data_IF_043684674182
#
_entry.id   IF_043684674182
#
_cell.length_a   1.000
_cell.length_b   1.000
_cell.length_c   1.000
_cell.angle_alpha   90.00
_cell.angle_beta   90.00
_cell.angle_gamma   90.00
#
_symmetry.space_group_name_H-M   'P 1'
#
loop_
_entity.id
_entity.type
_entity.pdbx_description
1 polymer ?
#
# COMPACT_ATOMS: atom_id res chain seq x y z
N UNK A 1 -25.68 6.92 -14.46
CA UNK A 1 -25.10 5.65 -15.19
C UNK A 1 -25.50 5.39 -16.97
N UNK A 2 -24.60 5.09 -17.73
CA UNK A 2 -24.96 4.88 -19.33
C UNK A 2 -24.67 3.59 -19.21
N UNK A 3 -26.09 3.40 -19.01
CA UNK A 3 -26.50 1.70 -20.05
C UNK A 3 -26.44 1.01 -18.90
N UNK A 4 -27.15 0.18 -18.04
CA UNK A 4 -26.95 -1.14 -17.46
C UNK A 4 -26.90 -2.45 -17.87
N UNK A 5 -28.05 -2.39 -19.08
CA UNK A 5 -27.69 -3.57 -20.11
C UNK A 5 -26.49 -4.17 -20.65
N UNK A 6 -25.69 -3.94 -21.02
CA UNK A 6 -24.22 -4.21 -21.01
C UNK A 6 -23.44 -4.02 -19.93
N UNK A 7 -22.63 -5.04 -19.40
CA UNK A 7 -22.01 -6.00 -18.57
C UNK A 7 -20.34 -5.11 -18.78
N UNK A 8 -20.15 -5.52 -19.92
CA UNK A 8 -18.73 -4.59 -20.10
C UNK A 8 -18.98 -3.25 -19.86
N UNK A 9 -20.37 -2.25 -20.48
CA UNK A 9 -20.08 -0.81 -20.14
C UNK A 9 -20.35 -0.75 -18.91
N UNK A 10 -20.75 -1.24 -17.83
CA UNK A 10 -20.81 -1.45 -16.62
C UNK A 10 -19.87 -1.39 -15.97
N UNK A 11 -19.10 -2.57 -16.65
CA UNK A 11 -17.83 -2.78 -15.58
C UNK A 11 -16.71 -1.80 -16.08
N UNK A 12 -16.88 -0.86 -16.94
CA UNK A 12 -15.86 0.28 -17.71
C UNK A 12 -16.47 1.48 -16.78
N UNK A 13 -17.68 1.53 -16.64
CA UNK A 13 -17.80 2.87 -16.12
C UNK A 13 -18.54 2.77 -14.67
N UNK A 14 -18.67 1.68 -14.34
CA UNK A 14 -19.70 1.77 -12.73
C UNK A 14 -18.46 2.54 -11.71
N UNK A 15 -19.00 3.41 -10.80
CA UNK A 15 -18.69 4.20 -9.83
C UNK A 15 -17.93 3.03 -8.71
N UNK A 16 -18.56 1.91 -8.62
CA UNK A 16 -17.53 0.78 -8.01
C UNK A 16 -17.19 -0.30 -8.85
N UNK A 17 -16.80 -0.03 -10.02
CA UNK A 17 -16.10 -0.81 -10.62
C UNK A 17 -14.53 0.22 -11.13
N UNK A 18 -14.79 0.19 -12.20
CA UNK A 18 -12.84 0.89 -13.02
C UNK A 18 -13.29 2.71 -13.20
N UNK A 19 -14.50 3.28 -12.59
CA UNK A 19 -14.82 4.41 -12.77
C UNK A 19 -14.52 5.60 -13.66
N UNK A 20 -14.44 4.77 -15.17
CA UNK A 20 -13.81 5.27 -16.21
C UNK A 20 -14.97 6.41 -16.60
N UNK A 21 -14.25 7.65 -16.90
CA UNK A 21 -15.54 8.50 -17.46
C UNK A 21 -16.38 9.46 -16.28
N UNK A 22 -16.29 8.67 -15.15
CA UNK A 22 -17.05 9.15 -13.78
C UNK A 22 -16.10 10.55 -13.23
N UNK A 23 -16.92 11.96 -13.28
CA UNK A 23 -16.37 12.50 -12.58
C UNK A 23 -16.82 12.86 -11.24
N UNK A 24 -16.16 13.11 -10.45
CA UNK A 24 -16.58 13.23 -8.75
C UNK A 24 -16.50 14.57 -8.25
N UNK A 25 -16.95 15.40 -8.30
CA UNK A 25 -16.98 16.63 -7.22
C UNK A 25 -16.98 17.12 -6.01
N UNK A 26 -16.43 15.66 -5.05
CA UNK A 26 -16.64 15.56 -4.16
C UNK A 26 -15.20 15.74 -3.30
N UNK A 27 -15.21 16.61 -2.23
CA UNK A 27 -13.40 17.28 -1.96
C UNK A 27 -13.15 16.35 -0.94
N UNK A 28 -13.78 15.77 -0.25
CA UNK A 28 -13.94 14.69 0.79
C UNK A 28 -12.85 13.27 -0.39
N UNK A 29 -13.64 12.92 -1.27
CA UNK A 29 -13.06 11.68 -1.98
C UNK A 29 -12.07 11.94 -2.79
N UNK A 30 -11.78 13.45 -3.55
CA UNK A 30 -10.43 13.55 -3.55
C UNK A 30 -9.18 13.64 -2.74
N UNK A 31 -9.61 14.43 -1.83
CA UNK A 31 -8.75 14.41 -0.79
C UNK A 31 -8.19 13.19 -0.09
N UNK A 32 -8.79 11.96 -0.13
CA UNK A 32 -9.02 10.67 0.40
C UNK A 32 -7.43 10.23 -0.48
N UNK A 33 -7.46 10.10 -2.03
CA UNK A 33 -6.97 9.81 -2.95
C UNK A 33 -5.91 10.62 -3.02
N UNK A 34 -5.48 11.79 -2.96
CA UNK A 34 -4.38 12.47 -3.58
C UNK A 34 -3.91 12.97 -2.13
N UNK A 35 -4.45 13.28 -0.68
CA UNK A 35 -3.70 14.00 0.30
C UNK A 35 -4.64 15.56 -0.14
N UNK A 36 -3.63 16.53 -0.04
CA UNK A 36 -4.03 17.84 -0.35
C UNK A 36 -3.24 18.40 -1.79
N UNK A 37 -4.54 18.13 -2.95
CA UNK A 37 -3.67 18.80 -4.25
C UNK A 37 -3.83 19.99 -4.45
N UNK A 38 -3.87 20.79 -3.44
CA UNK A 38 -3.37 21.92 -3.84
C UNK A 38 -1.95 22.25 -2.98
N UNK A 39 -1.40 21.27 -2.23
CA UNK A 39 -0.15 21.30 -1.92
C UNK A 39 1.36 20.17 -2.91
N UNK A 40 0.65 19.73 -4.34
CA UNK A 40 1.10 19.22 -4.86
C UNK A 40 1.21 19.98 -6.26
N UNK A 41 2.28 20.05 -6.64
CA UNK A 41 2.48 20.60 -7.95
C UNK A 41 1.68 19.89 -9.33
N UNK A 42 1.38 20.96 -10.12
CA UNK A 42 0.72 20.62 -11.26
C UNK A 42 1.09 19.31 -11.89
N UNK A 43 2.46 19.43 -12.17
CA UNK A 43 2.73 18.55 -13.34
C UNK A 43 3.34 17.21 -12.46
N UNK A 44 2.89 17.37 -11.03
CA UNK A 44 3.18 15.74 -10.33
C UNK A 44 1.69 15.30 -10.46
N UNK A 45 0.82 15.80 -10.30
CA UNK A 45 -0.71 15.84 -10.62
C UNK A 45 -0.92 15.04 -12.30
N UNK A 46 -0.51 15.97 -12.72
CA UNK A 46 -0.35 15.34 -14.01
C UNK A 46 -0.02 14.00 -14.85
N UNK A 47 1.39 13.64 -14.01
CA UNK A 47 1.87 12.71 -13.89
C UNK A 47 1.46 11.40 -13.22
N UNK A 48 0.78 11.41 -11.93
CA UNK A 48 0.06 10.79 -11.60
C UNK A 48 -1.08 10.12 -12.09
N UNK A 49 -2.03 11.02 -12.99
CA UNK A 49 -2.85 10.79 -13.54
C UNK A 49 -2.96 10.03 -14.97
N UNK A 50 -1.55 10.59 -15.59
CA UNK A 50 -1.05 9.93 -16.75
C UNK A 50 -0.80 8.16 -16.10
N UNK A 51 0.24 8.13 -15.62
CA UNK A 51 0.20 6.97 -14.50
C UNK A 51 -1.26 6.15 -14.51
N UNK A 52 -2.30 6.58 -14.04
CA UNK A 52 -3.17 6.10 -13.41
C UNK A 52 -4.11 5.06 -14.75
N UNK A 53 -4.37 6.63 -15.47
CA UNK A 53 -5.04 6.13 -16.96
C UNK A 53 -3.88 4.73 -17.46
N UNK A 54 -2.75 4.91 -17.63
CA UNK A 54 -2.25 3.80 -18.71
C UNK A 54 -2.41 2.59 -17.85
N UNK A 55 -2.47 2.24 -16.02
CA UNK A 55 -2.47 1.10 -15.71
C UNK A 55 -3.60 0.55 -15.32
N UNK A 56 -4.41 1.35 -14.54
CA UNK A 56 -5.78 1.34 -14.31
C UNK A 56 -6.72 1.30 -15.73
N UNK A 57 -6.70 1.99 -16.22
CA UNK A 57 -7.63 2.26 -17.70
C UNK A 57 -7.12 1.56 -18.99
N UNK A 58 -5.99 1.14 -19.04
CA UNK A 58 -5.65 0.48 -20.07
C UNK A 58 -4.78 -0.32 -19.83
N UNK A 59 -4.34 -1.29 -18.69
CA UNK A 59 -3.73 -2.51 -18.29
C UNK A 59 -4.93 -3.54 -18.05
N UNK A 60 -5.39 -2.81 -16.83
CA UNK A 60 -6.54 -3.65 -16.22
C UNK A 60 -7.35 -4.26 -17.25
N UNK A 61 -7.91 -3.92 -18.03
CA UNK A 61 -9.22 -3.94 -19.02
C UNK A 61 -8.21 -5.15 -20.00
N UNK A 62 -6.86 -4.89 -20.23
CA UNK A 62 -7.11 -5.77 -21.07
C UNK A 62 -6.42 -7.20 -20.25
N UNK A 63 -5.34 -7.23 -19.07
CA UNK A 63 -5.14 -8.42 -18.68
C UNK A 63 -6.34 -9.28 -18.22
N UNK A 64 -7.66 -8.14 -17.86
CA UNK A 64 -8.95 -9.14 -17.22
C UNK A 64 -9.90 -9.36 -18.71
N UNK A 65 -9.70 -8.99 -20.03
CA UNK A 65 -9.96 -9.79 -21.25
C UNK A 65 -9.27 -10.62 -22.10
N UNK A 66 -7.78 -10.51 -21.67
CA UNK A 66 -7.39 -11.93 -21.84
C UNK A 66 -7.40 -12.76 -20.87
N UNK A 67 -8.13 -12.71 -20.27
CA UNK A 67 -8.29 -14.13 -19.04
C UNK A 67 -6.86 -14.70 -18.62
N UNK A 68 -6.02 -13.48 -18.71
CA UNK A 68 -4.13 -13.72 -17.56
C UNK A 68 -4.71 -14.19 -16.34
N UNK A 69 -4.14 -15.44 -15.75
CA UNK A 69 -4.66 -16.03 -14.68
C UNK A 69 -5.86 -15.80 -14.07
N UNK A 70 -6.58 -16.53 -15.01
CA UNK A 70 -8.04 -16.74 -15.20
C UNK A 70 -9.34 -15.81 -14.07
N UNK A 71 -8.49 -14.47 -14.31
CA UNK A 71 -9.43 -13.41 -13.60
C UNK A 71 -11.20 -13.32 -14.24
N UNK A 72 -11.32 -14.02 -15.50
CA UNK A 72 -12.80 -13.28 -16.17
C UNK A 72 -13.49 -14.48 -14.96
N UNK A 73 -13.36 -15.05 -14.13
CA UNK A 73 -13.87 -15.75 -13.13
C UNK A 73 -14.58 -14.70 -12.25
N UNK A 74 -14.11 -13.61 -12.29
CA UNK A 74 -14.08 -12.73 -10.68
C UNK A 74 -14.34 -11.27 -11.14
N UNK A 75 -14.94 -10.56 -10.86
CA UNK A 75 -15.26 -9.23 -10.85
C UNK A 75 -14.15 -8.35 -11.09
N UNK A 76 -13.82 -7.58 -12.24
CA UNK A 76 -13.01 -6.76 -12.53
C UNK A 76 -12.31 -5.85 -11.44
N UNK A 77 -13.24 -5.56 -10.20
CA UNK A 77 -12.80 -4.70 -9.29
C UNK A 77 -13.69 -5.00 -8.48
N UNK A 78 -13.32 -5.40 -7.37
CA UNK A 78 -14.44 -5.34 -5.86
C UNK A 78 -13.85 -4.33 -5.02
N UNK A 79 -14.79 -3.53 -4.70
CA UNK A 79 -15.02 -2.83 -3.82
C UNK A 79 -16.33 -3.48 -2.74
N UNK A 80 -15.74 -3.89 -1.35
CA UNK A 80 -15.91 -3.99 -0.18
C UNK A 80 -17.41 -3.33 0.36
N UNK A 81 -18.71 -3.60 -0.53
CA UNK A 81 -20.04 -3.10 -0.25
C UNK A 81 -20.43 -3.78 1.12
N UNK A 82 -20.88 -3.14 2.22
CA UNK A 82 -21.03 -3.83 3.15
C UNK A 82 -23.05 -4.37 3.26
N UNK A 83 -23.30 -5.21 3.62
CA UNK A 83 -24.39 -5.81 3.38
C UNK A 83 -24.53 -5.08 4.41
N UNK A 84 -26.75 -4.83 4.40
CA UNK A 84 -27.42 -4.29 5.90
C UNK A 84 -26.85 -5.05 7.15
N UNK A 85 -26.20 -6.09 7.27
CA UNK A 85 -25.87 -7.03 8.05
C UNK A 85 -23.89 -6.56 8.77
N UNK A 86 -23.55 -5.82 7.80
CA UNK A 86 -22.29 -5.19 8.19
C UNK A 86 -20.91 -6.75 7.61
N UNK A 87 -21.34 -7.53 7.03
CA UNK A 87 -20.71 -8.36 6.11
C UNK A 87 -20.29 -7.62 5.06
N UNK A 88 -18.98 -7.77 4.50
CA UNK A 88 -18.65 -7.45 2.52
C UNK A 88 -19.18 -8.81 1.89
N UNK A 89 -19.84 -7.93 0.93
CA UNK A 89 -20.05 -9.00 -0.47
C UNK A 89 -19.05 -9.02 -1.33
N UNK A 90 -19.28 -9.87 -2.04
CA UNK A 90 -18.08 -10.35 -2.49
C UNK A 90 -18.79 -10.82 -4.13
N UNK A 91 -18.86 -9.67 -4.96
CA UNK A 91 -19.41 -10.34 -6.23
C UNK A 91 -18.70 -10.97 -7.35
N UNK A 92 -19.18 -11.93 -7.57
CA UNK A 92 -18.99 -12.52 -9.13
C UNK A 92 -18.96 -11.51 -10.69
N UNK A 93 -18.36 -12.45 -11.55
CA UNK A 93 -18.68 -11.72 -12.92
C UNK A 93 -20.14 -11.19 -13.76
N UNK A 94 -20.37 -12.54 -12.92
CA UNK A 94 -21.90 -12.39 -13.19
C UNK A 94 -23.30 -11.87 -12.13
N UNK A 95 -22.43 -11.08 -11.32
CA UNK A 95 -23.49 -10.17 -10.84
C UNK A 95 -23.66 -10.90 -9.62
N UNK A 96 -23.61 -11.98 -9.63
CA UNK A 96 -23.71 -12.85 -8.25
C UNK A 96 -22.91 -12.28 -6.97
N UNK A 97 -23.87 -11.60 -5.63
CA UNK A 97 -22.94 -11.92 -4.48
C UNK A 97 -22.61 -12.89 -3.77
N UNK A 98 -21.58 -12.75 -3.53
CA UNK A 98 -21.53 -14.18 -2.50
C UNK A 98 -21.01 -13.43 -0.76
N UNK A 99 -21.80 -13.98 -0.01
CA UNK A 99 -21.04 -14.07 1.57
C UNK A 99 -20.41 -14.78 1.80
N UNK A 100 -18.92 -15.13 2.45
CA UNK A 100 -18.19 -15.78 2.69
C UNK A 100 -18.44 -16.44 3.76
N UNK A 101 -19.65 -16.95 3.88
CA UNK A 101 -19.88 -18.06 5.72
C UNK A 101 -18.30 -18.06 5.79
N UNK A 102 -18.12 -17.13 7.18
CA UNK A 102 -16.63 -17.34 7.92
C UNK A 102 -17.13 -18.53 8.69
N UNK A 103 -18.21 -19.48 9.12
CA UNK A 103 -18.44 -20.33 10.12
C UNK A 103 -17.44 -21.48 9.64
N UNK A 104 -16.21 -20.88 10.33
CA UNK A 104 -15.05 -21.63 11.37
C UNK A 104 -14.12 -23.29 10.29
N UNK A 105 -14.66 -23.37 8.97
CA UNK A 105 -14.02 -24.52 8.18
C UNK A 105 -14.12 -23.71 7.06
N UNK A 106 -12.90 -22.70 6.85
CA UNK A 106 -12.37 -22.26 6.34
C UNK A 106 -11.12 -22.93 5.69
N UNK A 107 -10.84 -23.62 6.56
CA UNK A 107 -9.31 -24.35 6.52
C UNK A 107 -9.28 -25.75 7.11
N UNK A 108 -10.95 -26.55 6.68
CA UNK A 108 -10.63 -27.78 6.40
C UNK A 108 -9.85 -28.51 5.26
N UNK A 109 -8.59 -29.28 4.84
CA UNK A 109 -8.33 -29.28 4.41
C UNK A 109 -8.73 -30.07 3.04
N UNK A 110 -10.19 -30.31 2.79
CA UNK A 110 -10.88 -30.96 2.03
C UNK A 110 -11.34 -29.75 0.94
N UNK A 111 -11.16 -28.34 1.60
CA UNK A 111 -12.03 -27.58 0.67
C UNK A 111 -10.91 -26.84 -0.06
N UNK A 112 -9.71 -27.02 0.03
CA UNK A 112 -8.60 -26.51 -0.68
C UNK A 112 -8.43 -27.16 -1.88
N UNK A 113 -8.66 -28.03 -2.56
CA UNK A 113 -8.64 -29.08 -3.95
C UNK A 113 -9.37 -28.27 -4.23
N UNK A 114 -10.83 -28.17 -4.43
CA UNK A 114 -11.59 -27.67 -5.30
C UNK A 114 -12.35 -26.33 -5.37
N UNK A 115 -11.83 -24.60 -4.65
CA UNK A 115 -11.84 -23.52 -4.71
C UNK A 115 -10.65 -23.34 -5.58
N UNK A 116 -10.67 -22.41 -6.43
CA UNK A 116 -9.51 -21.63 -7.26
C UNK A 116 -8.92 -20.95 -6.19
N UNK A 117 -7.69 -20.71 -5.70
CA UNK A 117 -6.29 -20.44 -4.57
C UNK A 117 -6.82 -19.21 -4.77
N UNK A 118 -6.83 -18.27 -3.41
CA UNK A 118 -7.63 -16.51 -3.10
C UNK A 118 -6.89 -15.87 -4.15
N UNK A 119 -8.09 -15.79 -5.45
CA UNK A 119 -7.96 -14.67 -6.26
C UNK A 119 -8.06 -13.65 -6.17
N UNK A 120 -7.39 -12.86 -5.63
CA UNK A 120 -7.10 -11.03 -6.18
C UNK A 120 -8.56 -10.65 -7.60
N UNK A 121 -9.33 -10.01 -7.16
CA UNK A 121 -9.90 -9.34 -8.53
C UNK A 121 -8.59 -8.28 -9.70
N UNK A 122 -8.78 -8.78 -10.38
CA UNK A 122 -7.86 -7.39 -11.99
C UNK A 122 -7.66 -6.81 -11.07
N UNK A 123 -7.98 -5.45 -10.63
CA UNK A 123 -7.50 -4.33 -10.28
C UNK A 123 -6.77 -4.43 -8.97
N UNK A 124 -7.03 -5.12 -7.55
CA UNK A 124 -5.99 -5.30 -6.71
C UNK A 124 -4.31 -6.08 -6.54
N UNK A 125 -4.26 -6.91 -8.27
CA UNK A 125 -3.91 -7.55 -8.08
C UNK A 125 -2.46 -6.63 -8.92
N UNK A 126 -3.46 -6.01 -10.00
CA UNK A 126 -2.14 -4.67 -10.43
C UNK A 126 -2.04 -4.14 -10.01
N UNK A 127 -2.83 -3.24 -9.05
CA UNK A 127 -2.25 -2.12 -7.73
C UNK A 127 -1.45 -3.18 -6.69
N UNK A 128 -1.22 -4.40 -6.57
CA UNK A 128 -0.19 -4.54 -5.85
C UNK A 128 0.88 -5.43 -6.30
N UNK A 129 1.29 -5.20 -7.71
CA UNK A 129 2.35 -5.28 -8.63
C UNK A 129 2.77 -3.76 -8.65
N UNK A 130 2.01 -2.80 -8.98
CA UNK A 130 2.64 -1.53 -9.20
C UNK A 130 2.91 -0.82 -7.59
N UNK A 131 2.84 -1.56 -6.77
CA UNK A 131 3.40 -0.86 -4.86
C UNK A 131 4.64 -1.79 -5.49
N UNK A 132 4.81 -3.28 -5.56
CA UNK A 132 6.13 -3.68 -5.68
C UNK A 132 7.45 -2.87 -6.41
N UNK A 133 6.60 -2.46 -7.81
CA UNK A 133 7.26 -2.13 -8.71
C UNK A 133 8.06 -0.40 -8.13
N UNK A 134 6.58 0.16 -7.70
CA UNK A 134 7.12 1.53 -6.70
C UNK A 134 8.24 1.43 -5.72
N UNK A 135 8.05 0.45 -4.66
CA UNK A 135 9.12 0.15 -3.82
C UNK A 135 10.63 -0.10 -4.49
N UNK A 136 10.21 -1.12 -5.04
CA UNK A 136 11.91 -1.38 -6.36
C UNK A 136 12.19 0.06 -6.68
N UNK A 137 11.17 1.22 -7.85
CA UNK A 137 11.71 1.93 -8.05
C UNK A 137 12.56 3.26 -7.03
N UNK A 138 11.81 2.86 -5.96
CA UNK A 138 12.25 3.79 -4.44
C UNK A 138 13.61 3.59 -4.62
N UNK A 139 14.05 2.44 -3.71
CA UNK A 139 15.44 1.94 -4.02
C UNK A 139 16.34 2.22 -4.46
N UNK A 140 16.10 1.53 -6.08
CA UNK A 140 17.18 2.25 -7.35
C UNK A 140 17.13 3.88 -7.01
N UNK A 141 16.12 4.69 -7.23
CA UNK A 141 15.92 5.89 -7.11
C UNK A 141 16.92 6.45 -6.21
N UNK A 142 16.98 6.14 -4.67
CA UNK A 142 17.54 6.47 -3.30
C UNK A 142 18.70 5.99 -3.58
N UNK A 143 19.13 5.31 -4.19
CA UNK A 143 20.79 5.08 -4.36
C UNK A 143 21.58 5.56 -5.34
N UNK A 144 20.75 5.85 -6.32
CA UNK A 144 21.44 6.34 -7.35
C UNK A 144 21.60 8.32 -7.70
N UNK A 145 20.49 8.43 -6.59
CA UNK A 145 20.40 9.76 -6.90
C UNK A 145 21.11 10.67 -5.37
N UNK A 146 20.53 9.75 -4.12
CA UNK A 146 20.84 10.07 -2.73
C UNK A 146 21.75 9.35 -2.13
N UNK A 147 22.67 8.30 -3.05
CA UNK A 147 23.31 7.18 -2.54
C UNK A 147 24.90 8.06 -1.98
N UNK A 148 25.03 8.67 -2.64
CA UNK A 148 26.58 9.77 -2.50
C UNK A 148 26.72 10.20 -1.27
N UNK A 149 25.18 11.46 -1.06
CA UNK A 149 25.07 12.19 0.34
C UNK A 149 24.78 11.01 1.43
N UNK A 150 24.01 10.19 1.00
CA UNK A 150 23.87 9.27 1.90
C UNK A 150 25.07 8.40 2.91
N UNK A 151 25.81 8.24 2.37
CA UNK A 151 27.68 7.74 2.31
C UNK A 151 28.51 8.84 3.28
N UNK A 152 28.23 9.96 2.74
CA UNK A 152 28.82 11.15 3.31
C UNK A 152 28.23 11.30 4.14
N UNK A 153 27.07 11.25 4.43
CA UNK A 153 26.33 11.85 6.10
C UNK A 153 26.74 10.61 6.85
N UNK A 154 26.47 9.40 6.41
CA UNK A 154 27.20 8.18 7.03
C UNK A 154 28.11 8.76 7.75
N UNK A 155 29.56 8.94 6.79
CA UNK A 155 30.57 9.22 6.92
C UNK A 155 30.81 10.03 7.96
N UNK A 156 30.28 11.44 7.69
CA UNK A 156 30.82 12.23 8.76
C UNK A 156 30.03 12.55 10.24
N UNK A 157 28.51 11.60 10.30
CA UNK A 157 28.01 11.34 11.75
C UNK A 157 28.63 10.47 12.22
N UNK A 158 29.48 9.70 11.86
CA UNK A 158 30.57 9.06 12.78
C UNK A 158 31.58 9.49 12.90
N UNK A 159 32.14 10.82 12.18
CA UNK A 159 33.01 11.15 12.34
C UNK A 159 33.00 12.78 13.41
N UNK A 160 31.87 13.69 13.14
CA UNK A 160 31.49 14.46 13.66
C UNK A 160 30.63 14.88 14.62
N UNK A 161 30.95 13.75 15.67
CA UNK A 161 29.65 13.58 16.64
C UNK A 161 30.73 14.81 17.44
N UNK A 162 31.95 14.91 17.30
CA UNK A 162 32.66 15.59 18.07
C UNK A 162 32.86 17.12 17.60
N UNK A 163 32.72 17.63 16.23
CA UNK A 163 32.51 18.89 15.95
C UNK A 163 31.83 19.87 15.58
N UNK A 164 30.29 19.17 16.20
CA UNK A 164 29.18 20.41 16.05
C UNK A 164 28.97 20.96 17.57
N UNK A 165 28.34 22.15 17.40
CA UNK A 165 28.20 22.83 18.74
C UNK A 165 26.74 22.23 19.22
N UNK A 166 25.97 22.00 18.31
CA UNK A 166 24.65 21.37 18.77
C UNK A 166 24.78 19.95 19.60
N UNK A 167 25.79 19.05 18.70
CA UNK A 167 25.98 17.65 19.08
C UNK A 167 27.15 18.37 20.89
N UNK A 168 27.56 18.90 21.09
CA UNK A 168 28.41 19.43 22.33
C UNK A 168 27.09 19.91 23.34
N UNK A 169 25.99 20.61 22.64
CA UNK A 169 25.29 21.11 23.64
C UNK A 169 24.28 20.17 23.93
N UNK A 170 23.97 19.23 22.89
CA UNK A 170 22.95 17.72 22.99
C UNK A 170 23.36 17.30 24.21
N UNK A 171 25.27 16.70 24.18
CA UNK A 171 25.40 15.65 24.74
C UNK A 171 25.20 16.11 26.71
N UNK A 172 24.63 17.53 26.63
CA UNK A 172 24.34 17.67 28.32
C UNK A 172 23.45 17.11 28.76
N UNK A 173 22.36 16.60 27.74
CA UNK A 173 21.14 15.90 28.11
C UNK A 173 21.56 14.09 28.00
N UNK A 174 20.65 13.37 29.09
CA UNK A 174 21.05 11.86 29.19
C UNK A 174 20.64 11.40 28.21
N UNK A 175 21.03 10.85 27.36
CA UNK A 175 19.77 10.40 25.86
C UNK A 175 18.99 9.15 26.77
N UNK A 176 18.14 9.32 26.12
CA UNK A 176 16.97 8.52 26.55
C UNK A 176 17.31 6.74 26.86
N UNK A 177 17.11 6.01 27.39
CA UNK A 177 17.61 4.43 27.68
C UNK A 177 16.96 3.85 26.69
N UNK A 178 18.06 2.51 25.89
CA UNK A 178 18.06 2.16 24.44
C UNK A 178 16.77 0.77 24.61
N UNK A 179 16.75 0.52 26.25
CA UNK A 179 15.94 -0.71 26.11
C UNK A 179 14.89 -0.60 26.26
N UNK A 180 13.72 0.64 26.05
CA UNK A 180 12.69 1.12 26.39
C UNK A 180 12.18 0.42 24.81
N UNK A 181 12.83 0.93 23.48
CA UNK A 181 12.86 0.69 21.99
C UNK A 181 12.73 -0.85 21.98
N UNK A 182 13.95 -1.37 22.90
CA UNK A 182 13.88 -2.76 22.21
C UNK A 182 12.97 -3.76 23.40
N UNK A 183 12.21 -3.30 23.80
CA UNK A 183 11.55 -4.30 24.54
C UNK A 183 10.36 -4.17 23.82
N UNK A 184 9.53 -2.66 23.37
CA UNK A 184 8.38 -2.52 22.83
C UNK A 184 8.62 -3.15 21.51
N UNK A 185 9.97 -3.36 20.90
CA UNK A 185 9.77 -4.10 19.39
C UNK A 185 9.95 -5.56 19.83
N UNK A 186 10.32 -6.12 20.86
CA UNK A 186 10.06 -7.54 21.04
C UNK A 186 8.59 -7.88 21.78
N UNK A 187 8.11 -7.10 22.15
CA UNK A 187 6.47 -7.08 22.30
C UNK A 187 5.58 -7.01 21.61
N UNK A 188 5.84 -6.23 20.58
CA UNK A 188 5.21 -6.45 18.79
C UNK A 188 5.93 -7.22 18.14
N UNK A 189 6.51 -7.62 18.05
CA UNK A 189 7.14 -8.95 17.13
C UNK A 189 6.64 -10.24 17.92
N UNK A 190 6.33 -10.35 19.13
CA UNK A 190 5.87 -12.00 19.51
C UNK A 190 3.99 -11.49 19.63
N UNK A 191 3.19 -10.46 19.76
CA UNK A 191 1.89 -9.78 19.40
C UNK A 191 1.64 -10.74 18.20
N UNK A 192 2.58 -10.32 17.35
CA UNK A 192 2.79 -10.44 15.82
C UNK A 192 2.46 -11.71 15.38
N UNK A 193 3.36 -12.52 15.77
CA UNK A 193 3.61 -13.91 15.82
C UNK A 193 2.53 -14.74 16.47
N UNK A 194 2.13 -14.33 17.58
CA UNK A 194 0.77 -14.79 18.06
C UNK A 194 -0.57 -14.83 16.93
N UNK A 195 -0.46 -12.99 16.50
CA UNK A 195 -1.80 -13.01 15.53
C UNK A 195 -1.78 -14.05 14.44
N UNK A 196 -0.37 -14.23 13.73
CA UNK A 196 0.30 -15.04 12.98
C UNK A 196 -0.44 -16.49 13.31
N UNK A 197 0.10 -16.93 14.53
CA UNK A 197 -0.36 -18.49 14.91
C UNK A 197 -1.55 -18.61 15.18
N UNK A 198 -2.20 -18.14 15.56
CA UNK A 198 -3.84 -18.22 16.05
C UNK A 198 -4.86 -17.98 14.78
N UNK A 199 -4.60 -16.79 14.20
CA UNK A 199 -5.08 -16.89 13.19
C UNK A 199 -4.90 -17.31 11.74
N UNK A 200 -3.79 -18.25 11.73
CA UNK A 200 -3.89 -19.44 10.40
C UNK A 200 -3.70 -18.56 9.26
N UNK A 201 -3.55 -17.13 9.31
CA UNK A 201 -3.32 -16.60 7.74
C UNK A 201 -1.91 -16.57 7.19
N UNK A 202 -1.12 -16.91 8.22
CA UNK A 202 0.14 -17.08 7.51
C UNK A 202 1.23 -17.48 8.23
N UNK A 203 1.99 -18.66 7.98
CA UNK A 203 3.19 -19.23 9.23
C UNK A 203 4.36 -18.12 9.48
N UNK A 204 4.17 -18.22 11.09
CA UNK A 204 5.04 -17.37 11.59
C UNK A 204 6.42 -16.95 11.23
N UNK A 205 7.10 -17.95 11.38
CA UNK A 205 8.76 -17.94 10.65
C UNK A 205 9.16 -17.06 9.21
N UNK A 206 7.84 -16.28 8.15
CA UNK A 206 7.60 -15.61 7.23
C UNK A 206 8.14 -13.89 8.08
N UNK A 207 7.70 -14.04 9.45
CA UNK A 207 8.62 -12.60 10.15
C UNK A 207 9.65 -12.52 10.75
N UNK A 208 10.83 -13.38 10.38
CA UNK A 208 11.96 -13.20 10.07
C UNK A 208 12.49 -12.74 8.92
N UNK A 209 11.97 -13.22 8.03
CA UNK A 209 12.07 -12.35 6.19
C UNK A 209 11.42 -11.29 6.24
N UNK A 210 10.40 -10.51 7.39
CA UNK A 210 9.81 -9.34 6.79
C UNK A 210 10.61 -8.14 7.92
N UNK A 211 11.02 -8.91 8.54
CA UNK A 211 11.78 -7.71 9.44
C UNK A 211 12.81 -7.33 8.86
N UNK A 212 13.66 -7.59 8.59
CA UNK A 212 15.50 -7.35 7.43
C UNK A 212 14.46 -6.58 6.66
N UNK A 213 13.71 -7.03 5.41
CA UNK A 213 13.10 -6.62 4.66
C UNK A 213 13.09 -4.77 4.86
N UNK A 214 11.76 -5.00 5.80
CA UNK A 214 11.17 -3.80 6.96
C UNK A 214 12.96 -2.65 6.88
N UNK A 215 13.16 -2.95 7.36
CA UNK A 215 14.50 -2.39 7.67
C UNK A 215 15.27 -2.08 6.73
N UNK A 216 15.20 -2.82 5.53
CA UNK A 216 16.28 -2.37 4.27
C UNK A 216 15.29 -1.28 3.46
N UNK A 217 14.44 -1.35 3.43
CA UNK A 217 12.95 -0.22 2.76
C UNK A 217 12.50 1.01 3.65
N UNK A 218 12.80 0.67 4.60
CA UNK A 218 12.60 2.12 5.60
C UNK A 218 13.36 3.38 5.85
N UNK A 219 14.74 2.65 5.55
CA UNK A 219 16.01 3.67 5.06
C UNK A 219 15.69 4.42 4.02
N UNK A 220 15.16 3.88 2.79
CA UNK A 220 14.78 4.67 0.94
C UNK A 220 14.00 5.82 1.53
N UNK A 221 12.88 5.03 1.93
CA UNK A 221 11.18 5.52 2.35
C UNK A 221 11.39 7.24 3.18
N UNK A 222 12.30 6.70 4.46
CA UNK A 222 12.56 7.63 5.16
C UNK A 222 13.19 9.03 5.00
N UNK A 223 13.93 8.89 4.24
CA UNK A 223 15.15 9.90 3.18
C UNK A 223 13.95 9.91 1.83
N UNK A 224 12.95 9.80 0.94
CA UNK A 224 12.58 10.59 0.68
C UNK A 224 11.54 11.37 0.90
N UNK A 225 11.06 10.80 2.10
CA UNK A 225 9.77 11.57 3.22
C UNK A 225 9.92 12.97 3.43
N UNK A 226 11.65 12.71 3.82
CA UNK A 226 12.93 13.72 4.85
C UNK A 226 13.02 14.65 3.68
N UNK A 227 12.99 14.48 2.50
CA UNK A 227 13.24 15.44 1.28
C UNK A 227 12.16 15.98 0.24
N UNK A 228 11.13 15.51 0.90
CA UNK A 228 9.87 16.00 -0.29
C UNK A 228 8.93 16.40 0.37
N UNK A 229 9.63 16.72 2.08
CA UNK A 229 8.65 17.69 3.13
C UNK A 229 7.20 17.22 3.56
N UNK A 230 6.56 16.46 2.84
CA UNK A 230 4.87 15.73 2.63
C UNK A 230 4.83 15.98 4.45
N UNK A 231 5.01 15.34 5.24
CA UNK A 231 5.26 15.74 7.06
C UNK A 231 5.63 16.55 7.31
N UNK A 232 6.38 16.97 7.12
CA UNK A 232 7.49 18.43 8.22
C UNK A 232 6.85 19.54 7.36
N UNK A 233 6.58 19.97 6.57
CA UNK A 233 5.72 21.51 6.13
C UNK A 233 4.57 21.41 7.18
N UNK A 234 3.89 20.51 7.74
CA UNK A 234 3.06 20.40 9.34
C UNK A 234 3.10 21.13 10.83
N UNK A 235 4.66 21.13 10.57
CA UNK A 235 5.32 21.81 11.89
C UNK A 235 6.01 22.70 11.48
N UNK A 236 6.25 23.16 10.66
CA UNK A 236 7.09 24.25 10.76
C UNK A 236 6.02 25.45 10.06
N UNK A 237 4.53 25.52 10.15
CA UNK A 237 3.44 26.28 9.89
C UNK A 237 3.11 26.79 11.31
N UNK A 238 3.76 26.34 12.55
CA UNK A 238 3.19 26.66 13.92
C UNK A 238 4.34 27.58 14.53
N UNK A 239 5.32 28.12 13.67
CA UNK A 239 6.15 28.99 14.45
C UNK A 239 6.32 30.00 13.65
#
# INVERSE_FOLDING_TARGET
MINPNKIIVAQLTGFYELGMGTLVFDWNLITQVVGSPILVPHWALINMLVGFLVFIWFLTPIIYYSNLWSFKNLSIAVFPKLNNNGFYLFYTSDGNSFTPNVSQNALSSTYTENLPPVSLDSTTAIANYLTFASLASLIVYTILYNGKNIVQCFRTSLKSRENNIHCTLMSKYNEASEWWYILLFVITFILSALVCHFGQFMPWYYLFVAVPFTFVCLLPISIIQATTLSIFCLFLSQE
#
